data_IF_656544833115
#
_entry.id   IF_656544833115
#
_cell.length_a   1.000
_cell.length_b   1.000
_cell.length_c   1.000
_cell.angle_alpha   90.00
_cell.angle_beta   90.00
_cell.angle_gamma   90.00
#
_symmetry.space_group_name_H-M   'P 1'
#
loop_
_entity.id
_entity.type
_entity.pdbx_description
1 polymer ?
#
# COMPACT_ATOMS: atom_id res chain seq x y z
N UNK A 1 5.60 24.50 -15.15
CA UNK A 1 4.59 23.82 -14.17
C UNK A 1 5.82 22.45 -13.79
N UNK A 2 6.54 22.71 -12.16
CA UNK A 2 7.17 21.93 -11.95
C UNK A 2 7.24 20.80 -11.63
N UNK A 3 8.22 20.05 -11.64
CA UNK A 3 7.87 18.27 -11.64
C UNK A 3 7.76 18.11 -10.08
N UNK A 4 7.56 19.02 -8.89
CA UNK A 4 7.72 19.03 -7.46
C UNK A 4 5.92 19.04 -7.83
N UNK A 5 5.18 20.10 -8.61
CA UNK A 5 3.99 19.75 -8.21
C UNK A 5 3.60 18.77 -8.95
N UNK A 6 3.66 18.39 -10.19
CA UNK A 6 3.16 17.22 -10.61
C UNK A 6 3.46 15.95 -9.70
N UNK A 7 4.34 15.55 -8.98
CA UNK A 7 4.85 15.04 -8.00
C UNK A 7 3.87 15.14 -6.54
N UNK A 8 3.27 15.92 -6.28
CA UNK A 8 2.62 16.41 -5.45
C UNK A 8 1.08 16.59 -5.86
N UNK A 9 0.62 16.59 -7.12
CA UNK A 9 -0.71 16.19 -7.67
C UNK A 9 -0.65 14.47 -8.15
N UNK A 10 0.16 13.69 -8.16
CA UNK A 10 0.13 12.45 -8.30
C UNK A 10 -1.07 11.73 -7.09
N UNK A 11 -1.67 10.85 -7.12
CA UNK A 11 -2.75 10.43 -6.40
C UNK A 11 -2.14 9.19 -5.76
N UNK A 12 -0.81 8.82 -5.49
CA UNK A 12 0.04 8.18 -5.17
C UNK A 12 0.52 8.75 -3.82
N UNK A 13 0.96 10.07 -4.10
CA UNK A 13 0.98 11.49 -3.24
C UNK A 13 -0.13 11.32 -2.12
N UNK A 14 -1.44 11.56 -2.78
CA UNK A 14 -2.31 11.66 -2.21
C UNK A 14 -2.77 10.34 -0.99
N UNK A 15 -2.80 9.11 -1.72
CA UNK A 15 -2.85 8.43 -1.13
C UNK A 15 -1.96 8.44 0.32
N UNK A 16 -0.45 8.69 0.02
CA UNK A 16 0.31 8.55 1.24
C UNK A 16 0.36 9.38 2.08
N UNK A 17 -0.57 10.65 1.61
CA UNK A 17 -0.68 11.91 2.46
C UNK A 17 -2.01 11.62 2.91
N UNK A 18 -2.98 10.83 2.47
CA UNK A 18 -3.98 10.03 3.29
C UNK A 18 -3.98 9.68 4.42
N UNK A 19 -3.51 8.26 4.15
CA UNK A 19 -2.96 7.62 5.04
C UNK A 19 -2.36 8.46 6.35
N UNK A 20 -1.22 9.49 5.86
CA UNK A 20 -0.87 10.58 7.08
C UNK A 20 -1.83 11.34 7.47
N UNK A 21 -2.81 11.74 6.59
CA UNK A 21 -3.86 12.58 7.39
C UNK A 21 -4.71 11.84 8.47
N UNK A 22 -5.15 10.52 7.81
CA UNK A 22 -6.23 9.97 8.09
C UNK A 22 -5.73 9.56 9.61
N UNK A 23 -4.40 8.59 9.90
CA UNK A 23 -4.04 8.25 11.21
C UNK A 23 -2.69 9.04 11.35
N UNK A 24 -1.98 10.32 11.04
CA UNK A 24 -1.31 10.87 11.81
C UNK A 24 -1.57 12.37 12.55
N UNK A 25 -3.29 12.30 12.08
CA UNK A 25 -3.35 13.45 13.14
C UNK A 25 -3.63 13.22 14.77
N UNK A 26 -3.71 11.45 14.69
CA UNK A 26 -3.91 10.90 16.23
C UNK A 26 -2.18 10.64 16.60
N UNK A 27 -1.48 9.90 15.97
CA UNK A 27 -0.03 9.32 16.08
C UNK A 27 0.75 10.61 16.50
N UNK A 28 0.85 11.23 15.25
CA UNK A 28 1.89 12.40 14.99
C UNK A 28 2.20 12.91 16.85
N UNK A 29 0.62 13.48 17.33
CA UNK A 29 0.69 14.22 18.24
C UNK A 29 0.78 13.48 19.51
N UNK A 30 0.07 12.21 19.49
CA UNK A 30 1.24 11.12 20.98
C UNK A 30 2.45 11.17 20.47
N UNK A 31 2.78 10.75 19.69
CA UNK A 31 4.70 10.23 19.25
C UNK A 31 4.47 11.53 19.70
N UNK A 32 4.58 12.58 19.54
CA UNK A 32 5.76 14.17 20.02
C UNK A 32 4.99 14.49 21.09
N UNK A 33 3.46 14.10 22.53
CA UNK A 33 3.91 14.06 23.84
C UNK A 33 4.56 13.22 24.33
N UNK A 34 4.57 12.45 23.57
CA UNK A 34 5.73 10.98 24.14
C UNK A 34 7.80 11.30 24.10
N UNK A 35 7.24 12.51 23.76
CA UNK A 35 9.01 12.94 23.72
C UNK A 35 9.58 12.92 22.29
N UNK A 36 9.23 12.52 21.21
CA UNK A 36 10.07 12.00 20.06
C UNK A 36 9.95 13.63 19.18
N UNK A 37 10.86 13.72 18.30
CA UNK A 37 10.86 15.03 17.64
C UNK A 37 9.94 14.68 16.32
N UNK A 38 9.52 16.47 16.11
CA UNK A 38 8.55 16.59 15.10
C UNK A 38 9.11 16.26 13.63
N UNK A 39 9.86 15.61 13.74
CA UNK A 39 11.18 15.25 12.20
C UNK A 39 10.99 13.44 12.34
N UNK A 40 10.66 12.96 13.22
CA UNK A 40 10.71 11.50 13.72
C UNK A 40 9.56 11.14 13.58
N UNK A 41 8.42 11.87 14.28
CA UNK A 41 7.28 11.50 14.46
C UNK A 41 6.82 11.63 12.96
N UNK A 42 7.03 12.54 12.17
CA UNK A 42 6.07 12.78 10.94
C UNK A 42 6.72 11.44 9.87
N UNK A 43 8.84 11.35 10.58
CA UNK A 43 8.77 9.77 9.20
C UNK A 43 8.26 8.74 9.52
N UNK A 44 8.24 8.36 11.06
CA UNK A 44 7.56 6.80 11.74
C UNK A 44 6.32 6.78 10.70
N UNK A 45 5.49 7.56 10.92
CA UNK A 45 3.90 7.71 10.25
C UNK A 45 3.87 7.69 9.15
N UNK A 46 4.70 8.11 8.00
CA UNK A 46 5.11 8.11 6.74
C UNK A 46 6.01 7.07 5.92
N UNK A 47 6.72 6.34 7.03
CA UNK A 47 7.24 4.42 6.87
C UNK A 47 6.18 3.59 6.87
N UNK A 48 5.64 4.30 7.86
CA UNK A 48 4.90 2.61 9.17
C UNK A 48 3.51 2.66 8.07
N UNK A 49 3.11 4.40 7.14
CA UNK A 49 1.63 4.34 6.51
C UNK A 49 2.19 3.58 5.05
N UNK A 50 3.12 3.81 4.31
CA UNK A 50 3.78 3.07 2.94
C UNK A 50 4.01 1.51 3.15
N UNK A 51 4.35 1.11 4.45
CA UNK A 51 4.25 -0.50 4.75
C UNK A 51 3.36 -0.95 4.32
N UNK A 52 2.14 -0.42 4.91
CA UNK A 52 0.55 -1.41 4.56
C UNK A 52 0.35 -1.57 3.14
N UNK A 53 1.27 -0.97 2.08
CA UNK A 53 0.95 -1.44 0.66
C UNK A 53 1.51 -2.37 0.44
N UNK A 54 3.18 -3.36 1.07
CA UNK A 54 3.06 -4.40 1.17
C UNK A 54 2.66 -5.39 1.96
N UNK A 55 1.79 -5.29 2.94
CA UNK A 55 0.97 -5.88 4.19
C UNK A 55 0.05 -6.84 3.43
N UNK A 56 -0.21 -7.99 3.41
CA UNK A 56 -1.02 -8.46 3.38
C UNK A 56 -2.31 -8.67 4.58
N UNK A 57 -3.25 -9.20 4.11
CA UNK A 57 -4.25 -9.25 2.74
C UNK A 57 -3.97 -8.32 2.16
N UNK A 58 -5.08 -6.78 2.57
CA UNK A 58 -5.06 -5.83 1.49
C UNK A 58 -3.90 -5.22 0.78
N UNK A 59 -3.06 -5.05 1.13
CA UNK A 59 -1.97 -4.70 -0.19
C UNK A 59 -1.92 -3.47 -0.67
N UNK A 60 -1.29 -2.64 -1.79
CA UNK A 60 -1.39 -1.65 -2.46
C UNK A 60 -1.86 -2.01 -3.79
N UNK A 61 -2.27 -1.30 -5.01
CA UNK A 61 -2.58 -1.74 -5.53
C UNK A 61 -1.93 -2.65 -6.86
N UNK A 62 -0.27 -2.35 -6.47
CA UNK A 62 0.78 -3.29 -7.44
C UNK A 62 1.01 -4.45 -7.10
N UNK A 63 0.01 -5.32 -5.80
CA UNK A 63 -0.11 -6.46 -5.77
C UNK A 63 -1.43 -6.93 -6.76
N UNK A 64 -2.24 -6.36 -6.87
CA UNK A 64 -2.89 -6.74 -8.53
C UNK A 64 -2.32 -6.87 -9.53
N UNK A 65 -1.88 -5.46 -9.43
CA UNK A 65 -0.80 -5.47 -11.29
C UNK A 65 -0.05 -6.72 -11.27
N UNK A 66 1.21 -6.89 -10.23
CA UNK A 66 2.14 -7.90 -10.01
C UNK A 66 1.22 -9.50 -10.28
N UNK A 67 0.04 -9.61 -9.70
CA UNK A 67 -0.90 -11.09 -9.84
C UNK A 67 -1.33 -11.04 -11.26
N UNK A 68 -1.73 -9.56 -12.41
CA UNK A 68 -2.23 -10.10 -13.40
C UNK A 68 -0.98 -10.09 -14.48
N UNK A 69 0.03 -9.44 -14.09
CA UNK A 69 1.35 -9.72 -14.94
C UNK A 69 1.72 -11.20 -14.91
N UNK A 70 1.73 -11.79 -13.77
CA UNK A 70 2.67 -12.64 -13.16
C UNK A 70 1.49 -13.92 -13.81
N UNK A 71 0.65 -13.84 -14.01
CA UNK A 71 -0.42 -14.67 -14.30
C UNK A 71 -1.29 -15.52 -13.22
N UNK A 72 -0.71 -14.96 -11.92
CA UNK A 72 -0.31 -16.29 -10.28
C UNK A 72 -2.07 -15.23 -9.90
N UNK A 73 -2.67 -16.42 -9.26
CA UNK A 73 -3.74 -15.67 -8.15
C UNK A 73 -3.38 -15.05 -7.27
N UNK A 74 -3.85 -13.80 -6.54
CA UNK A 74 -3.76 -12.97 -5.74
C UNK A 74 -2.99 -13.62 -4.21
N UNK A 75 -3.70 -14.94 -4.03
CA UNK A 75 -3.45 -15.23 -2.50
C UNK A 75 -2.10 -15.80 -2.74
N UNK A 76 -1.86 -15.91 -3.89
CA UNK A 76 0.10 -16.64 -4.14
C UNK A 76 1.00 -15.35 -3.76
N UNK A 77 0.80 -14.14 -4.56
CA UNK A 77 1.33 -12.62 -4.45
C UNK A 77 1.20 -12.74 -3.07
N UNK A 78 0.35 -12.35 -2.06
CA UNK A 78 0.05 -12.12 -0.80
C UNK A 78 0.68 -13.19 0.54
N UNK A 79 1.15 -14.70 -0.08
CA UNK A 79 1.62 -15.07 0.42
C UNK A 79 2.82 -15.07 0.61
N UNK A 80 3.52 -14.93 -0.83
CA UNK A 80 5.23 -14.27 -1.07
C UNK A 80 5.09 -13.41 -0.27
N UNK A 81 4.59 -12.17 -0.20
CA UNK A 81 4.59 -11.26 0.38
C UNK A 81 4.82 -10.59 1.97
N UNK A 82 4.71 -12.03 2.49
CA UNK A 82 4.13 -12.10 4.40
C UNK A 82 5.96 -11.67 4.96
N UNK A 83 7.06 -12.56 4.16
CA UNK A 83 8.34 -12.64 4.76
C UNK A 83 8.96 -10.87 4.36
N UNK A 84 8.79 -10.45 3.02
CA UNK A 84 9.28 -9.17 3.10
C UNK A 84 8.62 -8.32 3.77
N UNK A 85 7.47 -7.81 3.94
CA UNK A 85 6.47 -7.18 4.41
C UNK A 85 6.22 -7.39 6.49
N UNK A 86 6.92 -8.59 6.90
CA UNK A 86 7.44 -9.07 7.85
C UNK A 86 8.41 -8.32 8.68
N UNK A 87 9.62 -8.35 7.50
CA UNK A 87 10.77 -7.65 7.43
C UNK A 87 11.05 -6.57 7.87
N UNK A 88 10.03 -6.12 6.91
CA UNK A 88 10.09 -4.55 6.53
C UNK A 88 9.65 -3.90 7.87
N UNK A 89 7.94 -4.22 8.71
CA UNK A 89 7.84 -4.02 9.72
C UNK A 89 8.61 -3.89 10.87
N UNK A 90 9.78 -5.23 11.41
CA UNK A 90 10.77 -5.71 12.33
C UNK A 90 11.60 -4.20 12.18
N UNK A 91 12.34 -3.90 11.02
CA UNK A 91 13.02 -3.36 10.94
C UNK A 91 12.75 -1.23 11.13
N UNK A 92 11.72 -1.60 10.87
CA UNK A 92 10.83 -0.19 11.06
C UNK A 92 10.96 0.04 13.30
N UNK A 93 9.93 -1.40 13.26
CA UNK A 93 10.28 -1.17 14.59
C UNK A 93 11.31 -1.40 15.60
N UNK A 94 12.50 -2.09 14.99
CA UNK A 94 13.65 -1.97 15.80
C UNK A 94 14.17 -0.68 15.64
N UNK A 95 14.00 0.05 14.19
CA UNK A 95 14.71 1.46 13.96
C UNK A 95 13.62 2.70 15.17
N UNK A 96 12.60 2.03 15.43
CA UNK A 96 11.98 3.36 16.23
C UNK A 96 12.10 2.80 17.82
N UNK A 97 12.71 1.93 18.02
CA UNK A 97 12.96 1.27 19.26
C UNK A 97 14.22 1.56 20.03
N UNK A 98 15.52 1.38 19.11
CA UNK A 98 16.74 1.89 19.15
C UNK A 98 16.28 3.73 19.52
N UNK A 99 15.99 4.46 18.50
CA UNK A 99 15.35 5.75 18.81
C UNK A 99 15.16 6.17 19.78
N UNK A 100 14.09 5.40 20.69
CA UNK A 100 13.48 5.88 21.66
C UNK A 100 14.55 5.13 22.91
N UNK A 101 15.01 3.90 23.03
CA UNK A 101 15.90 3.92 24.01
C UNK A 101 17.55 5.10 23.94
N UNK A 102 17.67 5.51 22.77
CA UNK A 102 18.75 6.02 22.72
C UNK A 102 18.45 7.40 23.51
N UNK A 103 16.75 8.31 23.20
CA UNK A 103 16.77 9.88 23.44
C UNK A 103 15.76 9.60 24.55
N UNK A 104 15.74 8.04 25.18
CA UNK A 104 15.22 8.13 26.37
C UNK A 104 13.87 8.17 26.86
N UNK A 105 13.23 7.52 25.83
CA UNK A 105 11.80 7.94 25.63
C UNK A 105 10.65 7.05 25.98
N UNK A 106 10.32 7.52 27.23
CA UNK A 106 9.14 6.15 27.98
C UNK A 106 7.96 6.38 27.46
N UNK A 107 7.01 5.06 27.08
CA UNK A 107 5.66 4.66 27.18
C UNK A 107 5.05 5.35 27.86
N UNK A 108 3.62 6.29 27.08
CA UNK A 108 2.76 6.81 27.57
C UNK A 108 1.89 5.80 28.82
N UNK A 109 1.65 5.91 29.74
CA UNK A 109 1.13 5.35 30.72
C UNK A 109 -0.59 5.68 30.74
N UNK A 110 -0.80 6.74 29.60
CA UNK A 110 -2.48 6.48 29.24
C UNK A 110 -2.88 5.14 28.43
N UNK A 111 -3.75 5.10 29.64
CA UNK A 111 -4.83 3.77 29.14
C UNK A 111 -5.59 4.21 28.07
N UNK A 112 -5.57 3.76 26.87
CA UNK A 112 -6.34 4.23 25.49
C UNK A 112 -7.75 3.61 25.89
N UNK A 113 -9.30 4.39 26.14
CA UNK A 113 -10.05 4.15 26.11
C UNK A 113 -10.78 3.84 25.07
N UNK A 114 -11.12 2.45 24.62
CA UNK A 114 -11.41 2.43 23.38
C UNK A 114 -12.40 1.40 23.18
N UNK A 115 -13.77 1.61 22.91
CA UNK A 115 -14.77 1.12 22.93
C UNK A 115 -14.57 0.07 21.75
N UNK A 116 -15.47 -0.81 22.09
CA UNK A 116 -15.19 -2.32 21.21
C UNK A 116 -16.19 -2.04 20.19
N UNK A 117 -17.20 -1.14 20.40
CA UNK A 117 -17.94 -1.16 18.99
C UNK A 117 -17.08 -0.55 17.48
N UNK A 118 -16.28 0.28 18.35
CA UNK A 118 -15.85 0.85 17.07
C UNK A 118 -14.72 -0.09 16.36
N UNK A 119 -14.54 -0.94 17.09
CA UNK A 119 -13.43 -1.78 15.77
C UNK A 119 -14.45 -2.80 15.11
N UNK A 120 -15.47 -3.15 15.31
CA UNK A 120 -16.36 -3.88 14.46
C UNK A 120 -16.64 -3.16 13.27
N UNK A 121 -16.65 -2.38 13.02
CA UNK A 121 -16.45 -1.25 11.84
C UNK A 121 -15.91 -1.73 11.02
N UNK A 122 -14.55 -1.44 11.20
CA UNK A 122 -13.22 -1.98 10.61
C UNK A 122 -13.31 -3.63 10.29
N UNK A 123 -13.09 -4.05 11.36
CA UNK A 123 -12.74 -6.02 11.01
C UNK A 123 -13.87 -6.60 10.75
N UNK A 124 -15.19 -6.37 10.53
CA UNK A 124 -16.11 -7.04 9.69
C UNK A 124 -15.98 -7.34 8.77
N UNK A 125 -16.09 -6.05 7.68
CA UNK A 125 -15.85 -5.69 6.69
C UNK A 125 -14.15 -6.53 5.87
N UNK A 126 -13.01 -6.18 6.79
CA UNK A 126 -11.74 -6.90 6.78
C UNK A 126 -12.19 -8.26 6.53
N UNK A 127 -12.94 -9.13 7.84
CA UNK A 127 -13.30 -10.55 7.65
C UNK A 127 -13.76 -11.03 6.90
N UNK A 128 -14.80 -10.27 6.16
CA UNK A 128 -15.50 -10.61 5.16
C UNK A 128 -14.81 -10.57 3.79
N UNK A 129 -13.75 -9.33 3.66
CA UNK A 129 -12.98 -9.65 2.12
C UNK A 129 -12.01 -11.18 2.64
N UNK A 130 -11.43 -11.06 3.38
CA UNK A 130 -10.39 -12.36 3.83
C UNK A 130 -10.79 -13.57 3.75
N UNK A 131 -12.11 -13.65 4.07
CA UNK A 131 -13.44 -15.06 3.88
C UNK A 131 -13.39 -15.45 2.95
N UNK A 132 -13.39 -14.34 1.77
CA UNK A 132 -13.81 -14.84 0.22
C UNK A 132 -12.33 -15.08 -0.35
N UNK A 133 -11.20 -14.53 0.10
CA UNK A 133 -10.38 -14.46 -0.59
C UNK A 133 -9.50 -16.18 -0.31
N UNK A 134 -9.87 -16.57 1.11
CA UNK A 134 -9.39 -17.70 1.50
C UNK A 134 -10.27 -18.99 0.86
N UNK A 135 -11.53 -18.88 0.88
CA UNK A 135 -12.72 -19.70 0.06
C UNK A 135 -12.21 -19.50 -1.46
N UNK A 136 -11.25 -18.65 -2.43
CA UNK A 136 -10.48 -19.43 -3.39
C UNK A 136 -11.35 -18.45 -4.59
N UNK A 137 -12.14 -17.29 -4.12
CA UNK A 137 -13.31 -16.09 -4.47
C UNK A 137 -12.28 -15.25 -5.55
N UNK A 138 -12.38 -14.06 -6.35
CA UNK A 138 -11.48 -13.10 -7.02
C UNK A 138 -11.19 -12.14 -5.77
N UNK A 139 -10.41 -10.99 -6.15
CA UNK A 139 -10.25 -9.90 -5.50
C UNK A 139 -11.72 -9.37 -5.26
N UNK A 140 -12.19 -8.80 -6.70
CA UNK A 140 -13.44 -8.66 -6.83
C UNK A 140 -14.43 -8.99 -5.76
N UNK A 141 -15.28 -10.01 -6.15
CA UNK A 141 -15.96 -10.76 -4.92
C UNK A 141 -15.57 -9.77 -3.83
N UNK A 142 -14.64 -10.33 -3.16
CA UNK A 142 -13.93 -10.34 -1.87
C UNK A 142 -14.68 -8.80 -1.26
N UNK A 143 -14.18 -7.85 -2.32
CA UNK A 143 -14.08 -6.50 -2.66
C UNK A 143 -15.42 -5.58 -2.54
N UNK A 144 -16.32 -6.44 -3.28
CA UNK A 144 -17.63 -6.29 -3.43
C UNK A 144 -18.31 -6.73 -2.36
N UNK A 145 -17.96 -7.59 -1.73
CA UNK A 145 -18.84 -7.85 -0.55
C UNK A 145 -18.30 -7.55 0.75
N UNK A 146 -17.29 -7.17 1.06
CA UNK A 146 -16.63 -6.46 2.17
C UNK A 146 -17.04 -4.87 2.31
N UNK A 147 -16.86 -4.33 1.45
CA UNK A 147 -17.89 -2.74 0.30
C UNK A 147 -19.41 -3.11 1.03
N UNK A 148 -20.30 -3.94 1.11
CA UNK A 148 -22.00 -3.70 1.25
C UNK A 148 -21.93 -4.36 2.87
N UNK A 149 -21.08 -5.40 3.18
CA UNK A 149 -20.75 -4.67 4.50
C UNK A 149 -19.98 -4.01 5.77
N UNK A 150 -19.50 -2.92 4.80
CA UNK A 150 -19.06 -1.95 5.69
C UNK A 150 -19.75 -1.42 5.47
N UNK A 151 -21.08 -0.86 4.18
CA UNK A 151 -21.94 -0.54 4.74
C UNK A 151 -23.34 -0.43 5.66
N UNK A 152 -23.37 -1.90 5.96
CA UNK A 152 -24.54 -2.87 6.61
C UNK A 152 -24.38 -2.46 7.74
N UNK A 153 -22.67 -2.48 8.39
CA UNK A 153 -21.96 -2.00 9.73
C UNK A 153 -22.65 -0.36 10.41
N UNK A 154 -22.71 0.40 8.67
CA UNK A 154 -22.74 2.33 8.79
C UNK A 154 -24.14 1.77 9.70
N UNK A 155 -24.58 1.34 8.74
CA UNK A 155 -26.24 1.32 9.27
C UNK A 155 -26.64 1.10 10.34
N UNK A 156 -26.22 0.31 10.87
CA UNK A 156 -26.78 -0.70 11.78
C UNK A 156 -25.84 0.43 13.10
N UNK A 157 -24.76 0.77 13.30
CA UNK A 157 -24.18 1.83 13.72
C UNK A 157 -24.79 3.20 14.05
N UNK A 158 -25.44 3.81 12.87
CA UNK A 158 -26.29 4.72 12.85
C UNK A 158 -27.60 4.89 13.42
N UNK A 159 -28.23 3.63 12.72
CA UNK A 159 -29.37 3.32 13.78
C UNK A 159 -29.60 3.18 15.50
N UNK A 160 -28.62 2.57 15.99
CA UNK A 160 -28.26 2.16 16.87
C UNK A 160 -27.90 4.02 17.95
N UNK A 161 -27.23 4.82 17.10
CA UNK A 161 -26.99 5.85 17.38
C UNK A 161 -28.26 7.13 17.27
N UNK A 162 -29.10 6.72 16.59
CA UNK A 162 -29.92 8.16 16.23
C UNK A 162 -31.40 7.24 17.14
N UNK A 163 -31.07 6.08 18.12
CA UNK A 163 -32.58 5.75 18.22
C UNK A 163 -33.52 5.34 17.45
N UNK A 164 -33.61 5.19 16.25
CA UNK A 164 -34.33 4.28 15.73
C UNK A 164 -35.15 5.35 14.53
N UNK A 165 -34.72 6.96 14.40
CA UNK A 165 -35.06 7.60 13.27
C UNK A 165 -34.40 7.17 11.50
N UNK A 166 -35.32 6.45 11.64
CA UNK A 166 -35.13 5.82 9.86
C UNK A 166 -35.42 7.14 9.01
N UNK A 167 -35.88 8.39 9.02
CA UNK A 167 -35.48 9.60 7.69
C UNK A 167 -34.59 9.76 7.89
N UNK A 168 -34.02 10.18 8.66
CA UNK A 168 -32.37 10.70 9.28
C UNK A 168 -31.96 8.85 8.65
N UNK A 169 -31.24 8.24 9.37
CA UNK A 169 -30.78 7.40 8.51
C UNK A 169 -30.39 6.93 7.06
N UNK A 170 -31.93 7.10 6.52
CA UNK A 170 -32.10 6.51 5.26
C UNK A 170 -31.43 7.73 4.23
N UNK A 171 -31.65 9.21 4.95
CA UNK A 171 -30.88 10.34 3.74
C UNK A 171 -29.56 10.50 4.32
N UNK A 172 -28.83 10.22 5.80
CA UNK A 172 -27.31 10.10 5.41
C UNK A 172 -26.97 8.99 4.65
N UNK A 173 -27.50 7.69 5.01
CA UNK A 173 -26.90 6.84 4.18
C UNK A 173 -26.81 6.62 2.57
N UNK A 174 -27.55 7.43 2.52
CA UNK A 174 -28.30 8.05 0.98
C UNK A 174 -27.02 8.81 0.48
N UNK A 175 -26.44 9.79 1.53
CA UNK A 175 -25.40 10.37 1.28
C UNK A 175 -24.08 9.86 1.12
N UNK A 176 -23.90 8.96 1.92
CA UNK A 176 -22.60 8.22 2.10
C UNK A 176 -22.52 7.55 0.89
N UNK A 177 -23.47 6.89 0.47
CA UNK A 177 -23.41 5.93 -0.52
C UNK A 177 -23.01 6.62 -1.95
N UNK A 178 -23.61 8.01 -2.18
CA UNK A 178 -23.24 9.14 -3.24
C UNK A 178 -22.34 9.30 -2.85
N UNK A 179 -21.17 9.89 -1.89
CA UNK A 179 -19.94 10.11 -1.73
C UNK A 179 -18.91 9.05 -1.82
N UNK A 180 -19.24 7.69 -1.46
CA UNK A 180 -18.47 6.46 -1.64
C UNK A 180 -18.44 6.45 -3.22
N UNK A 181 -19.41 6.32 -4.23
CA UNK A 181 -19.08 6.32 -5.69
C UNK A 181 -18.25 7.20 -6.10
N UNK A 182 -18.78 8.91 -5.52
CA UNK A 182 -18.11 9.88 -6.41
C UNK A 182 -16.23 9.83 -6.41
N UNK A 183 -15.99 9.12 -4.72
CA UNK A 183 -14.95 9.27 -4.31
C UNK A 183 -13.92 8.03 -4.95
N UNK A 184 -15.02 6.93 -5.00
CA UNK A 184 -14.22 5.41 -5.80
C UNK A 184 -13.76 5.97 -6.96
N UNK A 185 -15.15 6.53 -7.80
CA UNK A 185 -14.97 6.70 -9.33
C UNK A 185 -13.54 7.90 -9.60
N UNK A 186 -13.78 8.75 -8.87
CA UNK A 186 -12.14 9.67 -8.82
C UNK A 186 -11.09 8.79 -8.67
N UNK A 187 -10.73 8.28 -7.89
CA UNK A 187 -9.63 7.46 -7.38
C UNK A 187 -9.32 6.37 -8.51
N UNK A 188 -10.57 5.85 -9.06
CA UNK A 188 -10.53 5.24 -10.38
C UNK A 188 -9.78 5.86 -11.84
N UNK A 189 -10.38 6.93 -11.89
CA UNK A 189 -9.57 7.66 -13.02
C UNK A 189 -8.37 8.14 -13.03
N UNK A 190 -7.85 8.68 -11.54
CA UNK A 190 -6.32 8.45 -11.40
C UNK A 190 -5.63 7.76 -11.21
N UNK A 191 -6.37 6.25 -10.80
CA UNK A 191 -5.42 5.12 -11.42
C UNK A 191 -5.04 4.88 -12.87
N UNK A 192 -6.23 5.27 -13.68
CA UNK A 192 -6.19 5.05 -15.13
C UNK A 192 -5.05 5.71 -15.32
N UNK A 193 -5.28 6.92 -15.35
CA UNK A 193 -4.01 7.78 -16.05
C UNK A 193 -2.37 7.65 -15.76
N UNK A 194 -2.10 7.18 -14.12
CA UNK A 194 -1.18 6.40 -13.89
C UNK A 194 -0.57 5.02 -14.67
N UNK A 195 -1.46 4.25 -14.73
CA UNK A 195 -1.72 3.17 -15.39
C UNK A 195 -1.03 3.25 -17.10
N UNK A 196 -1.83 3.99 -17.36
CA UNK A 196 -1.80 4.48 -18.96
C UNK A 196 -0.32 5.25 -18.93
N UNK A 197 0.23 6.06 -18.37
CA UNK A 197 1.59 6.97 -18.41
C UNK A 197 2.89 5.81 -18.12
N UNK A 198 2.51 5.31 -17.26
CA UNK A 198 3.05 3.44 -16.57
C UNK A 198 3.40 2.68 -18.15
N UNK A 199 2.15 2.04 -18.78
CA UNK A 199 2.29 1.47 -19.87
C UNK A 199 3.37 2.00 -20.91
N UNK A 200 3.05 3.46 -21.09
CA UNK A 200 3.56 4.48 -22.34
C UNK A 200 5.10 4.08 -21.90
N UNK A 201 5.56 4.62 -20.55
CA UNK A 201 7.26 4.29 -19.90
C UNK A 201 7.49 2.79 -20.40
N UNK A 202 6.88 2.07 -20.29
CA UNK A 202 7.22 0.23 -20.72
C UNK A 202 7.15 0.04 -21.46
N UNK A 203 6.59 0.81 -22.66
CA UNK A 203 6.81 0.16 -23.78
C UNK A 203 8.11 1.28 -24.81
N UNK A 204 7.83 2.11 -24.26
CA UNK A 204 9.23 3.41 -24.56
C UNK A 204 10.24 2.23 -24.38
N UNK A 205 10.47 1.82 -22.94
CA UNK A 205 11.73 1.14 -22.83
C UNK A 205 11.73 -0.10 -23.56
N UNK A 206 10.95 -0.75 -24.05
CA UNK A 206 10.73 -1.81 -24.49
C UNK A 206 11.17 -1.60 -25.69
N UNK A 207 10.42 -0.66 -27.09
CA UNK A 207 10.78 -0.41 -28.18
C UNK A 207 12.45 0.22 -28.18
N UNK A 208 13.22 0.72 -27.20
CA UNK A 208 14.82 1.21 -27.29
C UNK A 208 15.31 0.03 -26.95
N UNK A 209 14.79 -1.08 -26.83
CA UNK A 209 15.25 -1.98 -26.02
C UNK A 209 16.63 -1.95 -24.55
N UNK A 210 16.07 -0.91 -24.21
CA UNK A 210 17.18 -0.36 -23.06
C UNK A 210 16.92 -1.63 -22.04
N UNK A 211 15.91 -1.66 -21.56
CA UNK A 211 15.90 -3.44 -20.32
C UNK A 211 16.38 -4.58 -20.58
N UNK A 212 16.46 -4.67 -21.99
CA UNK A 212 17.52 -5.66 -22.52
C UNK A 212 18.73 -5.02 -22.08
N UNK A 213 19.14 -3.72 -22.45
CA UNK A 213 20.86 -3.62 -22.52
C UNK A 213 21.26 -3.50 -21.12
N UNK A 214 19.97 -3.06 -20.12
CA UNK A 214 20.32 -2.83 -18.09
C UNK A 214 20.67 -4.07 -18.14
N UNK A 215 19.43 -5.43 -18.30
CA UNK A 215 19.46 -6.59 -18.29
C UNK A 215 21.23 -7.35 -18.63
N UNK A 216 22.22 -7.11 -19.56
CA UNK A 216 22.99 -7.75 -19.69
C UNK A 216 24.13 -6.80 -19.18
N UNK A 217 24.01 -5.63 -18.54
CA UNK A 217 25.04 -4.92 -17.34
C UNK A 217 24.99 -5.80 -16.31
N UNK A 218 23.74 -5.75 -15.86
CA UNK A 218 23.80 -6.75 -14.52
C UNK A 218 24.27 -7.51 -14.66
N UNK A 219 23.81 -8.80 -15.40
CA UNK A 219 24.58 -9.62 -15.39
C UNK A 219 25.98 -10.25 -15.84
N UNK A 220 26.46 -9.21 -16.87
CA UNK A 220 28.02 -9.09 -17.28
C UNK A 220 28.94 -8.50 -15.53
N UNK A 221 27.98 -7.60 -14.86
CA UNK A 221 28.40 -7.19 -13.31
C UNK A 221 28.72 -8.46 -12.74
N UNK A 222 27.44 -9.31 -12.74
CA UNK A 222 26.83 -9.99 -11.73
C UNK A 222 27.86 -11.46 -12.17
N UNK A 223 28.49 -11.70 -12.84
CA UNK A 223 29.80 -12.56 -13.53
C UNK A 223 28.83 -13.67 -13.45
N UNK A 224 27.69 -14.04 -13.28
CA UNK A 224 26.81 -15.60 -12.77
C UNK A 224 26.57 -16.10 -11.46
N UNK A 225 27.03 -14.75 -10.59
CA UNK A 225 27.04 -14.71 -9.43
C UNK A 225 25.51 -14.07 -9.10
N UNK A 226 24.58 -15.14 -8.73
CA UNK A 226 23.08 -14.82 -8.35
C UNK A 226 23.06 -13.57 -6.90
N UNK A 227 23.56 -13.82 -5.77
CA UNK A 227 23.51 -12.39 -5.33
C UNK A 227 24.24 -11.57 -5.44
N UNK A 228 25.12 -11.29 -6.27
CA UNK A 228 25.67 -10.06 -7.25
C UNK A 228 24.71 -9.13 -7.89
N UNK A 229 23.92 -10.45 -8.71
CA UNK A 229 22.54 -10.01 -9.50
C UNK A 229 21.80 -9.07 -8.65
N UNK A 230 21.07 -9.77 -7.95
CA UNK A 230 20.23 -9.14 -6.61
C UNK A 230 20.79 -8.12 -6.46
N UNK A 231 21.85 -7.72 -5.65
CA UNK A 231 22.32 -6.39 -5.17
C UNK A 231 22.12 -5.14 -6.12
N UNK A 232 22.51 -5.78 -7.50
CA UNK A 232 22.28 -5.01 -8.54
C UNK A 232 20.73 -4.32 -8.83
N UNK A 233 20.43 -5.68 -8.76
CA UNK A 233 19.10 -5.09 -9.21
C UNK A 233 18.23 -4.34 -7.98
N UNK A 234 18.54 -4.65 -6.87
CA UNK A 234 18.09 -3.56 -5.42
C UNK A 234 18.67 -2.64 -6.05
N UNK A 235 19.68 -1.76 -6.30
CA UNK A 235 20.14 -0.90 -6.45
C UNK A 235 19.72 -0.16 -7.63
N UNK A 236 19.59 -0.72 -8.48
CA UNK A 236 18.30 -0.27 -9.77
C UNK A 236 16.98 0.16 -8.95
N UNK A 237 16.71 -0.74 -8.19
CA UNK A 237 14.96 -0.32 -7.93
C UNK A 237 15.30 0.56 -7.12
N UNK A 238 16.17 0.85 -6.38
CA UNK A 238 15.90 2.31 -5.23
C UNK A 238 16.44 3.61 -5.94
N UNK A 239 16.92 3.35 -7.04
CA UNK A 239 16.84 4.42 -8.18
C UNK A 239 15.44 5.06 -8.75
N UNK A 240 15.29 3.56 -9.48
CA UNK A 240 13.85 4.24 -10.31
C UNK A 240 12.69 4.44 -8.91
N UNK A 241 12.86 4.03 -7.66
CA UNK A 241 11.82 4.24 -7.15
C UNK A 241 11.54 5.37 -6.32
N UNK A 242 12.64 6.27 -6.25
CA UNK A 242 13.11 7.39 -5.60
C UNK A 242 11.93 8.74 -6.58
N UNK A 243 11.64 8.42 -7.78
CA UNK A 243 10.93 9.53 -8.14
C UNK A 243 9.59 9.02 -8.95
N UNK A 244 9.56 7.74 -8.74
CA UNK A 244 8.15 7.05 -9.19
C UNK A 244 6.79 6.79 -8.20
N UNK A 245 5.81 6.74 -8.22
CA UNK A 245 4.61 6.02 -7.92
C UNK A 245 4.73 4.63 -7.61
N UNK A 246 4.71 4.30 -6.66
CA UNK A 246 4.89 2.65 -6.01
C UNK A 246 4.41 1.62 -7.53
N UNK A 247 3.34 1.90 -8.13
CA UNK A 247 2.52 0.79 -9.00
C UNK A 247 3.45 1.10 -10.34
N UNK A 248 3.63 2.60 -10.78
CA UNK A 248 4.67 2.82 -11.52
C UNK A 248 6.17 2.25 -11.56
N UNK A 249 7.01 2.60 -10.35
CA UNK A 249 7.99 1.52 -10.06
C UNK A 249 7.93 0.43 -10.10
N UNK A 250 7.15 -0.34 -9.31
CA UNK A 250 6.77 -2.02 -9.75
C UNK A 250 6.49 -2.49 -11.29
N UNK A 251 5.82 -1.92 -11.91
CA UNK A 251 5.83 -2.01 -13.29
C UNK A 251 7.03 -1.80 -14.34
N UNK A 252 7.64 -0.37 -14.09
CA UNK A 252 8.87 -0.10 -14.71
C UNK A 252 9.79 -1.54 -13.94
N UNK A 253 10.06 -1.60 -12.74
CA UNK A 253 11.37 -2.55 -12.22
C UNK A 253 10.48 -3.84 -13.13
N UNK A 254 9.49 -4.29 -12.71
CA UNK A 254 9.43 -5.85 -13.25
C UNK A 254 9.86 -5.74 -14.83
N UNK A 255 9.27 -4.88 -15.67
CA UNK A 255 9.64 -5.06 -17.35
C UNK A 255 11.47 -4.80 -17.13
N UNK A 256 12.27 -4.32 -16.70
CA UNK A 256 13.44 -3.42 -16.71
C UNK A 256 14.08 -5.24 -16.04
N UNK A 257 14.29 -5.26 -14.89
CA UNK A 257 14.57 -6.44 -14.11
C UNK A 257 14.10 -7.74 -13.56
N UNK A 258 13.16 -8.00 -13.83
CA UNK A 258 12.53 -9.71 -14.31
C UNK A 258 12.98 -10.73 -14.99
N UNK A 259 13.34 -10.35 -16.64
CA UNK A 259 14.01 -11.01 -17.75
C UNK A 259 15.42 -11.49 -16.70
N UNK A 260 16.28 -10.99 -16.34
CA UNK A 260 17.67 -11.10 -16.27
C UNK A 260 17.46 -11.97 -14.61
N UNK A 261 16.64 -11.59 -14.28
CA UNK A 261 16.59 -12.49 -12.97
C UNK A 261 15.97 -14.19 -13.16
N UNK A 262 15.38 -13.74 -14.36
CA UNK A 262 14.43 -14.99 -14.94
C UNK A 262 15.50 -16.23 -15.56
N UNK A 263 16.27 -15.26 -15.87
CA UNK A 263 16.82 -15.94 -16.93
C UNK A 263 18.21 -16.71 -15.95
N UNK A 264 18.70 -16.42 -14.80
CA UNK A 264 19.56 -16.69 -13.35
C UNK A 264 18.95 -18.01 -13.08
N UNK A 265 17.45 -18.22 -13.42
CA UNK A 265 17.19 -19.06 -12.67
C UNK A 265 16.18 -18.54 -11.58
N UNK A 266 16.09 -18.07 -11.43
CA UNK A 266 15.03 -17.35 -10.09
C UNK A 266 13.39 -17.70 -10.54
N UNK A 267 12.49 -18.06 -9.77
CA UNK A 267 11.27 -17.90 -10.00
C UNK A 267 10.44 -16.27 -10.22
N UNK A 268 9.58 -16.49 -11.00
CA UNK A 268 8.80 -14.93 -11.21
C UNK A 268 8.04 -15.07 -9.71
N UNK A 269 7.83 -15.67 -9.05
CA UNK A 269 7.26 -15.14 -8.09
C UNK A 269 7.98 -15.20 -6.62
#
# INVERSE_FOLDING_TARGET
MDLISQYLASPEFAEAIGNVVATGVFTIPSMKKAGYTNEWAATVEAVSSTGGQIMPPIMGAAAFIMAQLIGVNYIQIAKAAIVPALLYYLSTFLSIHLVSVRDGIKGSNEKPTIKVGDYLIILVPLVIFIGFLLAGYTVLIGAFYATIGALAMYVVRFIVSTKGDVKAVAKDTGKVCYNTVINGTNSIIDMCGILAGSQITVSLINLTGFGVKLSDVIVSIGQGNMFLCLLCSMLVCIILGMGLPTTAAYVLGAAVLAPPLITLGLSPL
#
